data_IF_303318113610
#
_entry.id   IF_303318113610
#
_cell.length_a   1.000
_cell.length_b   1.000
_cell.length_c   1.000
_cell.angle_alpha   90.00
_cell.angle_beta   90.00
_cell.angle_gamma   90.00
#
_symmetry.space_group_name_H-M   'P 1'
#
loop_
_entity.id
_entity.type
_entity.pdbx_description
1 polymer ?
#
# COMPACT_ATOMS: atom_id res chain seq x y z
N UNK A 1 -3.25 -21.46 -5.12
CA UNK A 1 -2.18 -21.16 -3.96
C UNK A 1 -1.51 -20.22 -4.04
N UNK A 2 -1.34 -19.47 -5.18
CA UNK A 2 -0.41 -18.37 -5.51
C UNK A 2 -1.77 -17.17 -5.40
N UNK A 3 -2.57 -17.49 -6.12
CA UNK A 3 -4.24 -16.60 -5.75
C UNK A 3 -4.55 -16.39 -4.71
N UNK A 4 -4.72 -17.44 -3.66
CA UNK A 4 -5.30 -16.80 -2.41
C UNK A 4 -4.12 -16.11 -1.61
N UNK A 5 -2.67 -16.39 -1.76
CA UNK A 5 -1.83 -15.73 -1.17
C UNK A 5 -1.63 -14.20 -1.33
N UNK A 6 -1.89 -13.66 -2.63
CA UNK A 6 -2.37 -12.79 -3.43
C UNK A 6 -3.29 -11.82 -2.89
N UNK A 7 -4.08 -12.50 -3.24
CA UNK A 7 -5.70 -11.70 -2.67
C UNK A 7 -5.56 -11.30 -1.14
N UNK A 8 -5.36 -12.16 -0.51
CA UNK A 8 -4.99 -12.32 1.27
C UNK A 8 -4.17 -10.88 1.47
N UNK A 9 -2.66 -11.41 1.08
CA UNK A 9 -1.54 -10.44 1.28
C UNK A 9 -2.07 -8.90 1.08
N UNK A 10 -2.76 -8.93 -0.21
CA UNK A 10 -3.15 -7.49 -0.81
C UNK A 10 -3.82 -6.98 0.02
N UNK A 11 -4.95 -7.00 0.80
CA UNK A 11 -6.12 -6.92 1.33
C UNK A 11 -5.37 -6.63 3.05
N UNK A 12 -4.14 -7.30 3.46
CA UNK A 12 -3.68 -6.90 4.81
C UNK A 12 -2.80 -5.64 4.21
N UNK A 13 -1.99 -5.56 3.11
CA UNK A 13 -1.01 -4.61 2.92
C UNK A 13 -2.31 -3.61 3.05
N UNK A 14 -3.16 -3.08 1.66
CA UNK A 14 -3.95 -1.94 1.48
C UNK A 14 -5.26 -1.40 2.69
N UNK A 15 -5.32 -3.00 3.86
CA UNK A 15 -6.04 -2.16 5.46
C UNK A 15 -5.22 -2.02 5.86
N UNK A 16 -4.18 -2.04 5.86
CA UNK A 16 -2.84 -1.87 7.38
C UNK A 16 -2.54 0.01 6.72
N UNK A 17 -2.22 0.09 5.55
CA UNK A 17 -1.69 0.98 5.10
C UNK A 17 -3.00 2.17 5.05
N UNK A 18 -4.33 1.60 4.94
CA UNK A 18 -5.61 2.67 4.67
C UNK A 18 -5.48 2.83 6.62
N UNK A 19 -5.60 1.92 7.38
CA UNK A 19 -5.50 2.24 9.10
C UNK A 19 -4.16 3.18 9.36
N UNK A 20 -3.43 3.34 8.81
CA UNK A 20 -2.15 4.12 9.29
C UNK A 20 -2.30 4.96 8.83
N UNK A 21 -3.19 5.48 7.14
CA UNK A 21 -2.94 6.64 6.57
C UNK A 21 -3.82 7.67 7.53
N UNK A 22 -4.73 6.87 7.89
CA UNK A 22 -6.42 7.54 9.00
C UNK A 22 -5.58 8.24 10.17
N UNK A 23 -4.77 7.25 10.83
CA UNK A 23 -4.18 7.25 11.97
C UNK A 23 -3.35 8.71 12.06
N UNK A 24 -2.54 8.58 10.73
CA UNK A 24 -1.74 9.87 10.29
C UNK A 24 -2.37 11.42 9.86
N UNK A 25 -3.56 11.27 10.20
CA UNK A 25 -4.34 12.32 9.40
C UNK A 25 -4.29 13.85 10.20
N UNK A 26 -3.86 14.72 9.06
CA UNK A 26 -3.40 15.77 9.55
C UNK A 26 -1.82 16.37 10.15
N UNK A 27 -1.15 14.90 10.24
CA UNK A 27 0.79 14.79 9.99
C UNK A 27 1.44 14.48 8.94
N UNK A 28 1.68 15.75 8.14
CA UNK A 28 2.35 15.49 6.92
C UNK A 28 3.99 14.70 6.86
N UNK A 29 4.42 14.85 8.11
CA UNK A 29 5.91 14.21 8.22
C UNK A 29 5.20 12.40 8.58
N UNK A 30 3.98 12.00 8.86
CA UNK A 30 3.84 10.50 9.43
C UNK A 30 3.26 10.04 7.95
N UNK A 31 2.78 10.48 7.38
CA UNK A 31 2.21 10.49 5.50
C UNK A 31 3.51 9.97 4.87
N UNK A 32 4.59 10.92 5.23
CA UNK A 32 5.53 10.95 4.12
C UNK A 32 6.41 9.43 4.72
N UNK A 33 6.41 9.22 6.08
CA UNK A 33 6.99 7.74 6.14
C UNK A 33 6.05 6.56 5.36
N UNK A 34 5.31 7.19 5.96
CA UNK A 34 4.14 6.10 5.25
C UNK A 34 4.94 5.39 3.98
N UNK A 35 4.51 6.35 2.83
CA UNK A 35 4.66 6.37 1.80
C UNK A 35 6.44 5.69 1.70
N UNK A 36 7.34 6.14 2.74
CA UNK A 36 8.62 5.92 2.06
C UNK A 36 8.52 4.49 2.43
N UNK A 37 7.95 3.99 3.66
CA UNK A 37 7.90 2.59 3.87
C UNK A 37 6.96 1.83 2.78
N UNK A 38 5.93 2.10 2.22
CA UNK A 38 5.55 1.29 0.61
C UNK A 38 6.64 1.49 -0.14
N UNK A 39 7.07 2.47 -0.58
CA UNK A 39 7.83 2.27 -1.72
C UNK A 39 9.39 1.38 -1.18
N UNK A 40 10.03 0.97 0.21
CA UNK A 40 10.55 0.26 0.24
C UNK A 40 10.27 -1.36 0.17
N UNK A 41 9.14 -1.72 0.53
CA UNK A 41 8.22 -3.05 0.22
C UNK A 41 8.22 -3.14 -1.14
N UNK A 42 7.92 -2.19 -1.57
CA UNK A 42 7.55 -2.41 -3.45
C UNK A 42 9.10 -3.14 -3.59
N UNK A 43 10.22 -2.06 -2.94
CA UNK A 43 11.55 -2.46 -3.91
C UNK A 43 12.12 -3.85 -3.61
N UNK A 44 11.89 -4.35 -1.75
CA UNK A 44 11.96 -5.68 -1.86
C UNK A 44 10.66 -6.53 -2.05
N UNK A 45 10.09 -6.33 -2.42
CA UNK A 45 9.00 -7.25 -3.42
C UNK A 45 9.27 -7.61 -4.84
N UNK A 46 10.27 -6.78 -5.54
CA UNK A 46 11.02 -6.92 -6.88
C UNK A 46 12.20 -7.95 -6.46
N UNK A 47 12.55 -7.69 -5.49
CA UNK A 47 13.90 -8.86 -4.81
C UNK A 47 13.41 -10.15 -4.83
N UNK A 48 12.76 -10.18 -4.01
CA UNK A 48 11.58 -11.10 -3.36
C UNK A 48 11.00 -12.08 -4.88
N UNK A 49 10.31 -11.36 -5.45
CA UNK A 49 10.03 -12.17 -6.85
C UNK A 49 8.34 -12.61 -6.82
N UNK A 50 7.93 -13.64 -7.17
CA UNK A 50 6.52 -14.00 -6.93
C UNK A 50 6.71 -14.88 -6.72
N UNK A 51 5.39 -14.74 -5.56
CA UNK A 51 4.32 -13.77 -5.68
C UNK A 51 4.43 -12.80 -5.14
N UNK A 52 4.99 -11.88 -4.56
CA UNK A 52 5.52 -10.73 -4.03
C UNK A 52 5.01 -9.78 -4.55
N UNK A 53 5.76 -9.54 -5.35
CA UNK A 53 5.58 -8.51 -6.85
C UNK A 53 4.43 -8.33 -7.21
N UNK A 54 3.56 -9.50 -7.61
CA UNK A 54 1.76 -9.40 -7.82
C UNK A 54 1.22 -8.85 -6.84
N UNK A 55 1.79 -9.40 -5.23
CA UNK A 55 0.91 -8.56 -3.80
C UNK A 55 1.12 -7.26 -3.90
N UNK A 56 1.87 -6.68 -4.13
CA UNK A 56 2.52 -5.31 -4.56
C UNK A 56 2.12 -4.45 -5.55
N UNK A 57 2.09 -5.11 -6.13
CA UNK A 57 1.49 -4.42 -7.04
C UNK A 57 -0.04 -4.32 -7.73
N UNK A 58 -0.80 -4.95 -7.00
CA UNK A 58 -1.64 -5.29 -7.10
C UNK A 58 -2.62 -4.42 -5.82
N UNK A 59 -2.05 -3.94 -4.54
CA UNK A 59 -1.88 -3.30 -3.21
C UNK A 59 -1.85 -2.08 -3.85
N UNK A 60 -0.50 -1.91 -5.19
CA UNK A 60 0.08 -0.14 -4.93
C UNK A 60 -1.46 0.39 -5.97
N UNK A 61 -2.13 -0.71 -7.13
CA UNK A 61 -3.26 -0.07 -7.82
C UNK A 61 -4.63 0.08 -7.31
N UNK A 62 -4.70 -0.65 -6.35
CA UNK A 62 -6.11 -0.58 -4.88
C UNK A 62 -5.79 0.79 -4.45
N UNK A 63 -4.47 0.89 -3.96
CA UNK A 63 -4.26 2.56 -3.10
C UNK A 63 -4.55 3.22 -4.01
N UNK A 64 -3.96 3.47 -5.58
CA UNK A 64 -3.66 4.67 -5.71
C UNK A 64 -5.24 4.60 -6.27
N UNK A 65 -6.48 3.72 -6.91
CA UNK A 65 -7.71 3.92 -6.99
C UNK A 65 -8.23 4.06 -5.92
N UNK A 66 -7.98 3.79 -4.45
CA UNK A 66 -8.51 4.52 -3.48
C UNK A 66 -8.17 5.82 -3.21
N UNK A 67 -7.11 6.27 -3.46
CA UNK A 67 -6.91 7.86 -3.29
C UNK A 67 -7.50 8.68 -4.29
N UNK A 68 -7.67 7.95 -5.40
CA UNK A 68 -8.38 8.50 -6.70
C UNK A 68 -10.01 8.81 -6.64
N UNK A 69 -10.20 7.88 -6.05
CA UNK A 69 -11.97 7.74 -5.22
C UNK A 69 -12.12 8.59 -4.56
N UNK A 70 -11.61 8.81 -3.35
CA UNK A 70 -11.89 9.37 -2.04
C UNK A 70 -11.27 11.15 -2.74
N UNK A 71 -10.70 11.33 -3.84
CA UNK A 71 -10.95 13.18 -4.58
C UNK A 71 -10.04 13.76 -3.29
N UNK A 72 -9.62 13.32 -2.54
CA UNK A 72 -8.87 14.29 -1.34
C UNK A 72 -7.31 14.15 -1.72
N UNK A 73 -6.36 15.44 -2.13
CA UNK A 73 -5.34 15.11 -1.92
C UNK A 73 -4.14 14.32 -1.14
N UNK A 74 -3.50 13.41 -1.27
CA UNK A 74 -3.05 12.42 -0.22
C UNK A 74 -2.39 13.11 0.66
N UNK A 75 -1.97 14.68 0.54
CA UNK A 75 -1.40 15.12 1.64
C UNK A 75 -2.15 15.84 3.30
N UNK A 76 -3.75 15.74 2.53
CA UNK A 76 -4.86 16.70 3.40
C UNK A 76 -5.05 15.49 4.43
#
# INVERSE_FOLDING_TARGET
MQALLVTTGTVLLCGGAIGMWHLAAGLRKARLMIVALWLVLLAMALIAGSPFNLVMGAATVMMALIVWLIGKPWWI
#
